data_IF_803713392928
#
_entry.id   IF_803713392928
#
_cell.length_a   1.000
_cell.length_b   1.000
_cell.length_c   1.000
_cell.angle_alpha   90.00
_cell.angle_beta   90.00
_cell.angle_gamma   90.00
#
_symmetry.space_group_name_H-M   'P 1'
#
loop_
_entity.id
_entity.type
_entity.pdbx_description
1 polymer ?
#
# COMPACT_ATOMS: atom_id res chain seq x y z
N UNK A 1 -28.88 67.48 37.48
CA UNK A 1 -29.68 66.23 36.67
C UNK A 1 -29.73 65.99 35.21
N UNK A 2 -28.56 64.96 35.20
CA UNK A 2 -28.60 64.86 33.64
C UNK A 2 -28.74 63.70 33.62
N UNK A 3 -29.66 62.74 32.63
CA UNK A 3 -30.11 61.71 32.54
C UNK A 3 -28.96 60.44 32.09
N UNK A 4 -29.18 59.54 32.11
CA UNK A 4 -28.32 58.66 31.16
C UNK A 4 -29.22 58.25 30.37
N UNK A 5 -29.09 57.58 29.04
CA UNK A 5 -29.48 56.70 28.19
C UNK A 5 -28.65 55.74 28.32
N UNK A 6 -29.60 54.36 28.72
CA UNK A 6 -29.34 53.16 28.80
C UNK A 6 -29.37 52.79 27.43
N UNK A 7 -27.95 52.23 26.64
CA UNK A 7 -28.29 51.56 25.44
C UNK A 7 -28.21 50.18 25.58
N UNK A 8 -29.29 49.59 24.99
CA UNK A 8 -28.96 48.18 25.12
C UNK A 8 -29.02 47.41 24.12
N UNK A 9 -28.10 46.94 23.98
CA UNK A 9 -27.10 46.21 23.04
C UNK A 9 -27.93 44.72 22.90
N UNK A 10 -28.52 44.25 22.17
CA UNK A 10 -28.87 43.41 21.76
C UNK A 10 -27.83 42.24 21.31
N UNK A 11 -27.38 40.97 21.71
CA UNK A 11 -26.66 40.43 21.57
C UNK A 11 -27.54 39.30 20.43
N UNK A 12 -27.15 39.38 19.06
CA UNK A 12 -27.56 38.36 18.40
C UNK A 12 -26.42 36.62 18.21
N UNK A 13 -27.16 36.01 18.69
CA UNK A 13 -26.37 34.82 18.78
C UNK A 13 -25.76 34.31 17.46
N UNK A 14 -24.75 34.23 17.31
CA UNK A 14 -23.91 33.45 16.08
C UNK A 14 -24.25 32.27 16.08
N UNK A 15 -24.90 32.28 14.57
CA UNK A 15 -25.07 30.76 14.11
C UNK A 15 -23.85 30.64 13.50
N UNK A 16 -23.54 28.70 14.69
CA UNK A 16 -22.39 28.63 13.88
C UNK A 16 -22.46 27.93 12.21
N UNK A 17 -21.39 28.39 11.71
CA UNK A 17 -20.82 28.11 10.35
C UNK A 17 -20.94 26.90 10.42
N UNK A 18 -22.16 26.22 9.27
CA UNK A 18 -22.05 24.92 9.12
C UNK A 18 -20.87 24.19 8.91
N UNK A 19 -19.82 22.80 9.61
CA UNK A 19 -19.21 21.82 9.33
C UNK A 19 -19.22 21.63 8.21
N UNK A 20 -18.23 21.70 7.39
CA UNK A 20 -18.24 20.95 6.06
C UNK A 20 -18.09 19.65 6.31
N UNK A 21 -19.39 18.96 5.75
CA UNK A 21 -19.67 17.59 5.23
C UNK A 21 -18.73 17.22 4.45
N UNK A 22 -17.58 16.15 5.02
CA UNK A 22 -16.71 15.54 4.23
C UNK A 22 -17.58 15.15 3.11
N UNK A 23 -16.73 14.90 1.88
CA UNK A 23 -17.57 14.12 0.74
C UNK A 23 -17.68 12.69 1.12
N UNK A 24 -18.41 12.33 1.52
CA UNK A 24 -18.70 10.70 1.63
C UNK A 24 -18.15 9.98 0.82
N UNK A 25 -17.25 9.26 0.39
CA UNK A 25 -16.52 8.38 -0.86
C UNK A 25 -17.63 7.05 -0.90
N UNK A 26 -18.18 6.88 -2.08
CA UNK A 26 -19.11 5.76 -2.48
C UNK A 26 -18.23 4.74 -1.53
N UNK A 27 -19.38 4.19 -0.55
CA UNK A 27 -19.08 2.83 0.10
C UNK A 27 -18.41 1.74 -0.93
N UNK A 28 -17.65 1.28 -1.11
CA UNK A 28 -17.28 0.16 -2.12
C UNK A 28 -18.48 -1.13 -2.04
N UNK A 29 -18.74 -1.87 -3.16
CA UNK A 29 -19.37 -2.56 -2.98
C UNK A 29 -18.93 -4.00 -2.18
N UNK A 30 -19.83 -4.40 -1.22
CA UNK A 30 -19.45 -5.42 -0.32
C UNK A 30 -19.17 -6.62 -1.03
N UNK A 31 -17.67 -7.26 -1.02
CA UNK A 31 -16.80 -8.09 -1.26
C UNK A 31 -15.49 -7.70 -1.79
N UNK A 32 -15.65 -6.54 -2.50
CA UNK A 32 -14.42 -5.29 -2.76
C UNK A 32 -13.03 -5.27 -2.29
N UNK A 33 -11.94 -5.74 -3.08
CA UNK A 33 -10.44 -5.28 -1.65
C UNK A 33 -9.63 -4.03 -2.19
N UNK A 34 -8.86 -3.54 -1.83
CA UNK A 34 -8.10 -3.25 -2.19
C UNK A 34 -6.77 -3.61 -3.09
N UNK A 35 -6.17 -3.00 -4.42
CA UNK A 35 -5.21 -3.27 -4.94
C UNK A 35 -4.04 -2.56 -5.54
N UNK A 36 -2.72 -3.25 -4.98
CA UNK A 36 -1.41 -2.53 -5.35
C UNK A 36 -1.07 -2.93 -6.66
N UNK A 37 -1.06 -2.46 -7.66
CA UNK A 37 -0.33 -2.96 -9.34
C UNK A 37 0.24 -1.89 -9.62
N UNK A 38 1.54 -1.26 -9.23
CA UNK A 38 2.53 -0.97 -9.35
C UNK A 38 2.99 -0.97 -10.67
N UNK A 39 3.20 -2.41 -10.54
CA UNK A 39 4.10 -3.08 -12.05
C UNK A 39 3.86 -2.72 -13.30
N UNK A 40 4.93 -2.49 -14.01
CA UNK A 40 4.51 -2.65 -15.19
C UNK A 40 3.06 -2.66 -16.36
N UNK A 41 2.78 -3.97 -16.03
CA UNK A 41 1.99 -4.98 -17.09
C UNK A 41 0.83 -5.32 -15.49
N UNK A 42 0.80 -4.94 -14.22
CA UNK A 42 -0.01 -5.60 -13.20
C UNK A 42 -1.66 -5.09 -13.53
N UNK A 43 -1.72 -3.81 -13.83
CA UNK A 43 -3.06 -2.94 -14.26
C UNK A 43 -4.33 -3.87 -15.18
N UNK A 44 -3.32 -4.72 -16.21
CA UNK A 44 -3.93 -5.03 -17.09
C UNK A 44 -5.13 -6.40 -16.60
N UNK A 45 -4.72 -6.96 -15.52
CA UNK A 45 -5.91 -7.47 -14.18
C UNK A 45 -7.23 -6.84 -14.50
N UNK A 46 -7.44 -5.35 -14.19
CA UNK A 46 -8.50 -4.60 -14.44
C UNK A 46 -9.02 -4.12 -15.93
N UNK A 47 -8.22 -4.51 -16.59
CA UNK A 47 -8.88 -4.36 -18.09
C UNK A 47 -10.06 -5.40 -18.27
N UNK A 48 -11.01 -5.01 -19.10
CA UNK A 48 -11.95 -6.08 -19.59
C UNK A 48 -11.55 -7.64 -19.87
N UNK A 49 -12.30 -8.17 -19.07
CA UNK A 49 -12.10 -9.57 -19.27
C UNK A 49 -10.83 -10.16 -17.94
N UNK A 50 -10.19 -9.26 -17.55
CA UNK A 50 -9.21 -9.40 -16.20
C UNK A 50 -9.51 -9.70 -15.24
N UNK A 51 -9.12 -10.57 -14.69
CA UNK A 51 -9.27 -11.67 -13.29
C UNK A 51 -9.81 -10.89 -11.93
N UNK A 52 -9.57 -9.45 -12.08
CA UNK A 52 -9.66 -8.30 -11.10
C UNK A 52 -10.75 -7.06 -11.05
N UNK A 53 -11.60 -7.35 -12.51
CA UNK A 53 -12.74 -6.43 -12.84
C UNK A 53 -13.83 -6.63 -11.87
N UNK A 54 -14.34 -5.70 -11.36
CA UNK A 54 -15.22 -5.43 -10.79
C UNK A 54 -15.37 -6.23 -9.00
N UNK A 55 -13.92 -6.01 -8.71
CA UNK A 55 -13.63 -6.39 -7.17
C UNK A 55 -12.30 -5.87 -6.69
N UNK A 56 -12.32 -4.73 -7.43
CA UNK A 56 -11.16 -3.92 -6.70
C UNK A 56 -12.11 -2.94 -5.97
N UNK A 57 -12.12 -2.26 -4.76
CA UNK A 57 -12.36 -1.00 -4.25
C UNK A 57 -11.26 0.10 -4.52
N UNK A 58 -10.61 0.19 -4.32
CA UNK A 58 -8.80 0.92 -4.37
C UNK A 58 -8.03 0.71 -5.37
N UNK A 59 -7.32 1.39 -6.45
CA UNK A 59 -6.57 0.68 -7.08
C UNK A 59 -5.46 1.72 -7.11
N UNK A 60 -4.43 0.92 -6.56
CA UNK A 60 -3.40 1.64 -7.11
C UNK A 60 -2.24 1.33 -8.43
N UNK A 61 -2.23 2.13 -9.06
CA UNK A 61 -1.76 1.78 -10.53
C UNK A 61 -0.40 2.71 -10.95
N UNK A 62 0.14 2.07 -11.70
CA UNK A 62 1.33 2.83 -12.68
C UNK A 62 0.81 4.13 -13.26
N UNK A 63 1.26 5.16 -13.32
CA UNK A 63 0.22 6.39 -14.14
C UNK A 63 0.87 5.81 -15.67
N UNK A 64 1.60 5.21 -16.19
CA UNK A 64 1.67 5.24 -17.44
C UNK A 64 0.80 4.01 -18.15
N UNK A 65 0.54 3.18 -17.17
CA UNK A 65 -1.50 3.22 -18.30
C UNK A 65 -2.03 3.98 -18.69
N UNK A 66 -2.00 5.51 -18.41
CA UNK A 66 -2.34 6.79 -19.37
C UNK A 66 -2.18 6.42 -20.35
N UNK A 67 -0.81 6.35 -21.15
CA UNK A 67 0.04 6.93 -22.28
C UNK A 67 -0.15 5.64 -23.12
N UNK A 68 -0.14 6.02 -24.01
CA UNK A 68 0.36 5.23 -25.33
C UNK A 68 1.54 3.86 -25.50
N UNK A 69 2.47 4.12 -24.71
CA UNK A 69 3.76 3.45 -24.01
C UNK A 69 3.46 2.42 -23.18
N UNK A 70 2.68 2.43 -22.05
CA UNK A 70 2.40 1.23 -21.43
C UNK A 70 2.21 0.05 -22.37
N UNK A 71 2.87 -0.70 -21.98
CA UNK A 71 2.44 -2.10 -22.80
C UNK A 71 1.52 -3.03 -22.01
N UNK A 72 0.50 -2.40 -22.88
CA UNK A 72 -0.94 -3.00 -22.04
C UNK A 72 -1.97 -3.16 -22.94
N UNK A 73 -2.38 -3.96 -23.31
CA UNK A 73 -4.09 -4.33 -23.91
C UNK A 73 -5.37 -3.45 -24.03
N UNK A 74 -5.28 -2.64 -23.15
CA UNK A 74 -6.08 -1.44 -22.62
C UNK A 74 -5.39 -0.31 -21.65
N UNK A 75 -6.15 0.65 -21.78
CA UNK A 75 -6.40 2.24 -21.43
C UNK A 75 -6.68 2.21 -20.07
N UNK A 76 -6.34 3.25 -18.97
CA UNK A 76 -7.14 4.17 -17.98
C UNK A 76 -8.42 3.88 -17.89
N UNK A 77 -8.57 4.41 -19.65
CA UNK A 77 -10.17 4.99 -19.66
C UNK A 77 -10.84 3.20 -19.61
N UNK A 78 -10.27 2.03 -20.15
CA UNK A 78 -10.90 0.92 -20.30
C UNK A 78 -11.08 0.29 -19.12
N UNK A 79 -10.13 0.74 -18.11
CA UNK A 79 -9.87 -0.11 -16.40
C UNK A 79 -11.37 0.38 -15.92
N UNK A 80 -11.31 1.77 -16.01
CA UNK A 80 -11.86 2.81 -15.25
C UNK A 80 -13.65 2.15 -15.85
N UNK A 81 -13.90 2.13 -16.87
CA UNK A 81 -14.98 1.58 -17.84
C UNK A 81 -15.67 0.08 -17.07
N UNK A 82 -14.27 -0.63 -17.53
CA UNK A 82 -15.17 -1.77 -16.88
C UNK A 82 -14.73 -2.10 -14.99
N UNK A 83 -14.55 -0.79 -14.53
CA UNK A 83 -14.29 -0.89 -12.84
C UNK A 83 -15.46 0.14 -12.17
N UNK A 84 -16.88 -0.19 -12.56
CA UNK A 84 -17.12 1.24 -11.90
C UNK A 84 -17.66 0.84 -10.54
N UNK A 85 -17.20 2.70 -9.54
CA UNK A 85 -17.12 2.64 -8.29
C UNK A 85 -15.53 2.05 -7.62
N UNK A 86 -14.62 1.60 -8.69
CA UNK A 86 -13.18 1.54 -8.01
C UNK A 86 -12.63 3.11 -8.09
N UNK A 87 -12.12 3.78 -6.87
CA UNK A 87 -10.85 4.95 -7.27
C UNK A 87 -9.48 4.16 -7.79
N UNK A 88 -9.34 5.17 -8.39
CA UNK A 88 -7.91 4.55 -8.87
C UNK A 88 -6.98 6.33 -8.39
N UNK A 89 -5.98 5.40 -7.92
CA UNK A 89 -4.77 6.14 -7.58
C UNK A 89 -3.72 5.82 -8.76
N UNK A 90 -3.12 7.16 -9.03
CA UNK A 90 -2.25 7.35 -9.59
C UNK A 90 -0.63 7.20 -8.84
N UNK A 91 0.50 6.18 -9.32
CA UNK A 91 1.61 5.77 -8.04
C UNK A 91 2.56 6.92 -8.41
N UNK A 92 3.21 7.69 -7.25
CA UNK A 92 3.88 8.42 -7.57
C UNK A 92 5.37 8.51 -6.32
N UNK A 93 6.47 8.46 -6.85
CA UNK A 93 7.56 8.59 -5.96
C UNK A 93 7.83 9.49 -5.10
N UNK A 94 7.70 10.07 -4.23
CA UNK A 94 7.38 11.54 -3.15
C UNK A 94 9.03 10.85 -2.63
N UNK A 95 9.64 10.11 -1.73
CA UNK A 95 10.98 10.17 -1.06
C UNK A 95 12.11 10.17 -1.93
N UNK A 96 11.88 9.69 -3.17
CA UNK A 96 12.97 9.31 -4.13
C UNK A 96 12.17 9.96 -5.70
N UNK A 97 13.40 10.46 -6.31
CA UNK A 97 13.46 11.21 -7.51
C UNK A 97 14.10 10.09 -8.94
N UNK A 98 13.33 9.94 -10.04
CA UNK A 98 13.90 8.81 -10.84
C UNK A 98 14.26 10.07 -12.18
N UNK A 99 14.77 9.52 -13.20
CA UNK A 99 14.43 10.24 -14.33
C UNK A 99 13.04 9.99 -15.00
N UNK A 100 12.92 11.41 -15.46
CA UNK A 100 11.30 11.17 -16.34
C UNK A 100 11.70 10.95 -17.71
N UNK A 101 10.66 9.94 -17.93
CA UNK A 101 10.30 9.52 -19.17
C UNK A 101 9.75 10.38 -19.97
N UNK A 102 10.07 11.53 -21.19
CA UNK A 102 9.00 12.45 -21.96
C UNK A 102 8.23 11.72 -22.61
N UNK A 103 7.92 10.64 -23.11
CA UNK A 103 6.96 9.73 -23.85
C UNK A 103 5.81 9.45 -23.03
N UNK A 104 5.83 9.82 -21.51
CA UNK A 104 4.84 9.32 -20.54
C UNK A 104 4.43 10.94 -20.09
N UNK A 105 4.79 12.18 -20.73
CA UNK A 105 4.31 13.46 -20.99
C UNK A 105 3.90 13.97 -19.64
N UNK A 106 2.43 14.01 -18.80
CA UNK A 106 2.14 14.29 -17.50
C UNK A 106 2.27 13.11 -16.68
N UNK A 107 2.22 11.86 -16.68
CA UNK A 107 2.04 10.70 -16.33
C UNK A 107 2.98 9.85 -15.57
N UNK A 108 3.76 11.01 -14.59
CA UNK A 108 5.42 10.75 -14.07
C UNK A 108 5.17 10.35 -12.98
N UNK A 109 6.19 9.13 -12.41
CA UNK A 109 6.16 8.50 -11.12
C UNK A 109 6.75 9.23 -10.56
N UNK A 110 7.48 10.72 -10.66
CA UNK A 110 8.11 11.33 -9.94
C UNK A 110 7.63 12.62 -9.67
N UNK A 111 8.09 13.34 -8.70
CA UNK A 111 8.04 14.75 -8.52
C UNK A 111 8.63 15.76 -8.97
N UNK A 112 9.90 15.75 -9.21
CA UNK A 112 11.19 16.26 -9.84
C UNK A 112 12.14 15.22 -10.41
N UNK A 113 12.78 15.87 -11.81
CA UNK A 113 13.99 15.34 -12.45
C UNK A 113 14.76 15.17 -11.96
N UNK A 114 15.78 14.00 -11.46
CA UNK A 114 17.22 13.90 -10.59
C UNK A 114 18.07 14.81 -12.21
N UNK A 115 18.03 14.77 -12.93
CA UNK A 115 19.06 15.31 -14.01
C UNK A 115 18.73 16.71 -14.16
N UNK A 116 17.68 17.91 -14.26
CA UNK A 116 17.05 18.87 -13.61
C UNK A 116 17.38 19.63 -13.05
N UNK A 117 16.57 18.78 -11.80
CA UNK A 117 16.34 19.30 -10.52
C UNK A 117 17.01 18.69 -9.33
N UNK A 118 17.75 17.72 -9.64
CA UNK A 118 18.63 17.27 -8.61
C UNK A 118 19.56 18.22 -7.46
N UNK A 119 20.42 19.23 -8.49
CA UNK A 119 20.91 20.60 -7.82
C UNK A 119 20.22 21.31 -6.93
N UNK A 120 18.82 21.24 -6.67
CA UNK A 120 17.78 21.69 -6.21
C UNK A 120 17.32 21.09 -5.33
N UNK A 121 17.21 19.41 -5.87
CA UNK A 121 15.72 18.64 -4.62
C UNK A 121 16.77 17.19 -3.97
N UNK A 122 18.03 16.89 -4.62
CA UNK A 122 18.97 16.06 -4.31
C UNK A 122 19.53 16.07 -2.93
N UNK A 123 20.09 15.08 -2.03
CA UNK A 123 20.89 15.23 -0.95
C UNK A 123 22.45 14.67 -1.27
N UNK A 124 23.42 15.42 -1.09
CA UNK A 124 24.88 15.37 -1.05
C UNK A 124 24.59 14.92 0.42
N UNK A 125 25.60 13.29 0.78
CA UNK A 125 25.34 13.29 2.03
C UNK A 125 26.25 13.51 2.95
N UNK A 126 27.83 14.15 2.29
CA UNK A 126 29.04 14.48 3.34
C UNK A 126 29.06 13.20 4.32
N UNK A 127 29.08 12.20 3.81
CA UNK A 127 28.89 10.71 4.93
C UNK A 127 29.73 9.50 3.39
N UNK A 128 30.47 8.96 3.40
CA UNK A 128 31.15 8.09 2.68
C UNK A 128 30.27 6.59 2.37
N UNK A 129 29.69 6.56 3.71
CA UNK A 129 28.61 5.09 3.96
C UNK A 129 27.42 5.13 2.82
N UNK A 130 27.20 6.08 3.23
CA UNK A 130 25.59 6.44 1.72
C UNK A 130 26.06 6.44 0.38
N UNK A 131 25.16 5.40 -0.13
CA UNK A 131 25.22 5.29 -2.15
C UNK A 131 24.94 6.53 -2.67
N UNK A 132 25.99 6.69 -3.52
CA UNK A 132 25.53 7.78 -4.18
C UNK A 132 25.32 7.66 -5.58
N UNK A 133 24.70 8.30 -6.31
CA UNK A 133 24.52 8.32 -8.00
C UNK A 133 26.10 8.75 -8.65
N UNK A 134 26.66 8.64 -9.68
CA UNK A 134 27.32 9.67 -10.43
C UNK A 134 27.45 10.91 -10.00
N UNK A 135 26.21 11.92 -9.80
CA UNK A 135 26.40 13.17 -9.42
C UNK A 135 26.84 13.47 -8.44
N UNK A 136 27.07 12.08 -7.90
CA UNK A 136 27.63 11.99 -5.32
C UNK A 136 25.92 12.61 -4.80
N UNK A 137 25.32 12.52 -5.74
CA UNK A 137 23.33 12.19 -4.51
C UNK A 137 23.02 10.97 -4.23
N UNK A 138 22.63 11.33 -2.88
CA UNK A 138 22.38 9.96 -1.97
C UNK A 138 21.45 9.09 -3.09
N UNK A 139 21.14 7.65 -2.42
CA UNK A 139 20.24 6.80 -3.66
C UNK A 139 19.90 5.87 -2.92
N UNK A 140 19.42 5.01 -3.18
CA UNK A 140 19.12 3.34 -2.15
C UNK A 140 20.16 2.38 -2.54
N UNK A 141 20.74 1.60 -1.59
CA UNK A 141 21.84 0.63 -1.80
C UNK A 141 21.30 -0.33 -2.94
N UNK A 142 21.78 -0.51 -4.61
CA UNK A 142 21.28 -1.10 -5.50
C UNK A 142 20.40 -0.88 -6.38
N UNK A 143 19.76 0.75 -5.96
CA UNK A 143 19.18 1.02 -6.86
C UNK A 143 19.85 2.52 -7.27
N UNK A 144 20.91 2.99 -7.71
CA UNK A 144 21.28 4.00 -8.13
C UNK A 144 20.45 5.00 -9.16
N UNK A 145 20.00 4.71 -9.70
CA UNK A 145 18.25 5.48 -10.14
C UNK A 145 17.16 6.12 -9.68
N UNK A 146 17.18 5.87 -8.37
CA UNK A 146 16.12 6.49 -7.57
C UNK A 146 17.51 7.83 -6.44
N UNK A 147 17.22 8.55 -6.42
CA UNK A 147 17.76 9.99 -6.46
C UNK A 147 17.18 10.07 -5.16
N UNK A 148 17.70 9.81 -3.81
CA UNK A 148 16.74 10.59 -1.91
C UNK A 148 16.53 12.20 -2.15
N UNK A 149 15.31 12.76 -2.19
CA UNK A 149 14.83 13.89 -2.22
C UNK A 149 15.46 14.48 -1.00
N UNK A 150 15.65 15.61 -0.67
CA UNK A 150 16.19 16.95 0.18
C UNK A 150 14.69 16.80 1.46
N UNK A 151 13.73 16.75 0.81
CA UNK A 151 12.04 16.78 1.13
C UNK A 151 11.90 18.50 1.64
N UNK A 152 12.58 19.23 1.02
CA UNK A 152 12.26 20.75 1.30
C UNK A 152 11.11 21.26 0.86
N UNK A 153 10.81 22.36 1.24
CA UNK A 153 9.39 23.19 1.10
C UNK A 153 9.21 23.39 -0.53
N UNK A 154 10.28 23.80 -1.44
CA UNK A 154 10.19 23.75 -2.76
C UNK A 154 10.05 22.58 -3.29
N UNK A 155 10.48 21.28 -3.03
CA UNK A 155 10.32 20.03 -3.36
C UNK A 155 8.82 19.14 -2.96
N UNK A 156 8.20 19.94 -1.78
CA UNK A 156 6.79 20.00 -1.83
C UNK A 156 5.67 20.28 -2.79
N UNK A 157 5.86 21.17 -3.12
CA UNK A 157 5.29 22.72 -4.02
C UNK A 157 5.62 21.75 -5.51
N UNK A 158 6.83 21.09 -5.90
CA UNK A 158 7.13 19.88 -6.80
C UNK A 158 6.54 19.08 -7.31
N UNK A 159 6.00 18.31 -5.93
CA UNK A 159 5.22 17.48 -5.65
C UNK A 159 3.75 17.79 -6.00
N UNK A 160 3.31 18.82 -5.13
CA UNK A 160 1.75 18.95 -5.54
C UNK A 160 1.42 19.27 -7.08
N UNK A 161 2.39 20.32 -7.85
CA UNK A 161 2.41 20.71 -9.17
C UNK A 161 2.00 19.36 -9.93
N UNK A 162 3.25 18.59 -9.98
CA UNK A 162 3.36 17.26 -11.07
C UNK A 162 2.00 16.34 -10.11
N UNK A 163 2.02 16.22 -9.51
CA UNK A 163 0.39 15.70 -9.05
C UNK A 163 -0.80 16.17 -9.74
N UNK A 164 -0.69 17.20 -9.27
CA UNK A 164 -1.88 18.18 -9.99
C UNK A 164 -1.97 18.08 -11.61
N UNK A 165 -0.33 18.60 -11.92
CA UNK A 165 -0.80 17.74 -13.52
C UNK A 165 -0.73 16.41 -14.08
N UNK A 166 -0.57 15.36 -13.37
CA UNK A 166 -0.51 14.35 -13.57
C UNK A 166 -2.72 14.10 -13.24
N UNK A 167 -3.40 14.57 -12.51
CA UNK A 167 -4.67 13.99 -12.13
C UNK A 167 -5.45 15.09 -13.04
N UNK A 168 -4.95 16.16 -13.52
CA UNK A 168 -5.67 17.28 -14.25
C UNK A 168 -5.62 16.23 -16.21
N UNK A 169 -4.87 15.91 -16.11
CA UNK A 169 -4.35 14.93 -17.89
C UNK A 169 -5.54 14.03 -17.97
N UNK A 170 -6.02 14.16 -19.18
CA UNK A 170 -6.63 13.21 -19.69
C UNK A 170 -5.89 11.35 -20.38
N UNK A 171 -6.37 10.71 -19.81
CA UNK A 171 -5.79 9.19 -20.33
C UNK A 171 -5.66 9.44 -21.98
N UNK A 172 -5.36 7.94 -22.68
CA UNK A 172 -5.92 8.02 -23.87
C UNK A 172 -7.42 7.29 -23.92
N UNK A 173 -8.28 7.40 -24.86
CA UNK A 173 -9.47 6.96 -24.82
C UNK A 173 -9.22 5.15 -25.01
N UNK A 174 -10.55 5.02 -24.18
CA UNK A 174 -10.72 3.52 -24.45
C UNK A 174 -10.07 2.70 -25.66
N UNK A 175 -9.10 1.95 -25.55
CA UNK A 175 -8.67 0.88 -26.82
C UNK A 175 -9.65 -0.26 -26.92
N UNK A 176 -10.29 -0.92 -26.21
CA UNK A 176 -10.73 -2.04 -26.43
C UNK A 176 -12.39 -1.30 -26.01
N UNK A 177 -12.71 -0.69 -25.02
CA UNK A 177 -14.01 -0.28 -24.54
C UNK A 177 -14.61 0.74 -25.12
N UNK A 178 -14.00 1.73 -26.08
CA UNK A 178 -14.18 2.53 -26.85
C UNK A 178 -14.54 3.62 -25.90
N UNK A 179 -14.12 3.92 -24.17
CA UNK A 179 -14.31 4.55 -23.62
C UNK A 179 -14.06 6.15 -23.72
N UNK A 180 -14.09 7.02 -23.06
CA UNK A 180 -13.42 8.47 -23.23
C UNK A 180 -12.49 8.54 -22.53
N UNK A 181 -11.74 9.27 -22.87
CA UNK A 181 -10.44 9.78 -21.91
C UNK A 181 -10.94 9.89 -20.17
N UNK A 182 -10.02 9.32 -19.28
CA UNK A 182 -10.30 9.18 -18.09
C UNK A 182 -9.24 10.09 -17.42
N UNK A 183 -9.68 10.12 -16.37
CA UNK A 183 -8.54 10.65 -15.49
C UNK A 183 -8.54 10.02 -13.72
N UNK A 184 -6.93 9.99 -13.76
CA UNK A 184 -6.91 9.40 -12.00
C UNK A 184 -8.05 9.86 -11.30
N UNK A 185 -8.08 9.85 -10.31
CA UNK A 185 -9.21 10.04 -8.97
C UNK A 185 -8.03 10.80 -7.64
N UNK A 186 -7.29 9.86 -8.01
CA UNK A 186 -6.47 10.45 -6.56
C UNK A 186 -4.87 10.12 -6.97
N UNK A 187 -3.49 10.59 -5.94
CA UNK A 187 -2.33 9.75 -5.74
C UNK A 187 -2.14 8.99 -4.76
N UNK A 188 -1.20 7.99 -4.92
CA UNK A 188 -0.77 7.47 -3.70
C UNK A 188 1.52 8.01 -4.20
N UNK A 189 1.45 7.99 -2.51
CA UNK A 189 2.99 8.46 -2.95
C UNK A 189 3.59 7.33 -1.74
N UNK A 190 4.54 6.85 -2.73
CA UNK A 190 5.40 5.76 -2.18
C UNK A 190 7.11 6.76 -1.99
N UNK A 191 7.86 5.76 -0.85
CA UNK A 191 9.04 5.89 -0.57
C UNK A 191 9.07 6.70 0.04
N UNK A 192 7.85 6.93 0.96
CA UNK A 192 7.76 8.33 2.26
C UNK A 192 8.13 7.01 3.51
N UNK A 193 9.04 6.53 3.67
CA UNK A 193 9.78 5.68 4.84
C UNK A 193 9.70 6.81 6.27
N UNK A 194 9.95 6.25 7.21
CA UNK A 194 9.87 7.25 8.32
C UNK A 194 10.97 7.05 8.95
N UNK A 195 11.82 6.71 7.99
CA UNK A 195 13.75 6.12 7.94
C UNK A 195 14.27 6.60 7.14
N UNK A 196 15.34 7.53 6.63
CA UNK A 196 16.32 7.59 5.66
C UNK A 196 16.57 6.63 4.85
N UNK A 197 15.94 5.80 4.11
CA UNK A 197 16.53 4.69 3.29
C UNK A 197 16.50 3.15 3.80
N UNK A 198 15.76 2.16 3.40
CA UNK A 198 16.27 1.09 2.78
C UNK A 198 17.69 0.46 2.92
N UNK A 199 18.06 0.47 3.79
CA UNK A 199 19.55 -0.02 4.44
C UNK A 199 20.85 0.89 4.71
N UNK A 200 19.86 2.13 5.24
CA UNK A 200 20.88 3.65 5.21
C UNK A 200 20.60 4.51 6.28
N UNK A 201 19.66 4.08 7.04
CA UNK A 201 18.80 4.41 8.59
C UNK A 201 20.36 5.39 9.37
N UNK A 202 20.24 6.58 9.41
CA UNK A 202 21.22 7.29 10.30
C UNK A 202 21.69 6.53 11.45
N UNK A 203 20.83 6.12 12.38
CA UNK A 203 21.31 5.46 13.14
C UNK A 203 22.31 4.17 13.12
N UNK A 204 22.53 3.58 11.90
CA UNK A 204 23.47 2.47 11.37
C UNK A 204 24.78 3.29 11.04
N UNK A 205 24.17 4.16 9.88
CA UNK A 205 25.37 4.66 8.98
C UNK A 205 25.57 6.04 9.54
N UNK A 206 25.40 6.50 10.62
CA UNK A 206 25.79 7.82 11.03
C UNK A 206 25.21 9.03 9.92
N UNK A 207 25.11 10.24 10.32
CA UNK A 207 24.69 11.20 10.24
C UNK A 207 24.28 11.29 8.59
N UNK A 208 23.32 12.11 7.78
CA UNK A 208 24.18 12.41 6.67
C UNK A 208 22.70 13.49 5.89
N UNK A 209 23.04 13.98 4.69
CA UNK A 209 22.01 14.86 4.36
C UNK A 209 21.31 15.86 5.30
N UNK A 210 20.38 16.51 4.87
CA UNK A 210 19.29 18.57 6.33
C UNK A 210 19.28 17.58 7.08
N UNK A 211 19.13 16.11 7.75
CA UNK A 211 18.53 16.12 9.17
C UNK A 211 19.30 15.68 10.12
N UNK A 212 19.06 16.23 11.16
CA UNK A 212 20.15 15.71 12.10
C UNK A 212 19.89 14.46 12.65
N UNK A 213 18.91 13.63 12.49
CA UNK A 213 18.60 12.02 12.60
C UNK A 213 17.18 11.71 11.46
N UNK A 214 17.25 10.40 12.24
CA UNK A 214 16.06 9.89 11.13
C UNK A 214 14.82 10.07 11.68
N UNK A 215 14.26 10.54 13.20
CA UNK A 215 13.37 11.19 13.70
C UNK A 215 12.77 12.62 12.87
N UNK A 216 14.08 13.04 12.47
CA UNK A 216 13.80 14.62 11.96
C UNK A 216 13.55 14.46 10.33
N UNK A 217 14.25 13.35 9.87
CA UNK A 217 13.73 13.21 8.30
C UNK A 217 12.14 12.53 8.33
N UNK A 218 11.80 11.82 9.54
CA UNK A 218 10.45 11.66 9.27
C UNK A 218 9.21 12.54 9.98
N UNK A 219 9.84 13.64 10.88
CA UNK A 219 9.09 14.35 10.64
C UNK A 219 8.76 15.43 9.30
N UNK A 220 9.94 15.24 8.90
CA UNK A 220 10.26 15.79 7.49
C UNK A 220 9.52 15.29 6.48
N UNK A 221 9.03 14.18 6.27
CA UNK A 221 8.60 13.27 5.51
C UNK A 221 7.02 13.37 5.57
N UNK A 222 6.54 13.72 6.85
CA UNK A 222 5.22 13.24 6.99
C UNK A 222 4.61 15.12 6.84
N UNK A 223 5.67 16.17 7.19
CA UNK A 223 5.25 17.46 7.03
C UNK A 223 5.09 17.51 5.43
N UNK A 224 5.58 16.95 4.63
CA UNK A 224 5.75 17.00 3.16
C UNK A 224 4.72 16.55 2.70
N UNK A 225 3.87 15.55 3.18
CA UNK A 225 2.82 14.56 2.91
C UNK A 225 1.88 15.73 3.08
N UNK A 226 1.48 15.85 4.78
CA UNK A 226 0.22 17.10 4.26
C UNK A 226 0.81 18.03 3.96
N UNK A 227 1.54 19.09 3.55
CA UNK A 227 2.26 19.91 2.85
C UNK A 227 1.20 19.86 1.36
N UNK A 228 1.68 18.53 0.88
CA UNK A 228 1.25 18.25 -0.80
C UNK A 228 0.24 18.17 -0.78
N UNK A 229 -0.98 17.69 0.48
CA UNK A 229 -2.00 17.62 0.35
C UNK A 229 -2.90 18.56 0.58
N UNK A 230 -2.62 19.71 1.14
CA UNK A 230 -3.04 20.75 1.19
C UNK A 230 -2.93 21.46 0.05
N UNK A 231 -2.01 21.31 -0.64
CA UNK A 231 -1.46 22.43 -2.04
C UNK A 231 -2.06 21.84 -3.24
N UNK A 232 -2.63 20.27 -3.01
CA UNK A 232 -3.29 19.93 -3.90
C UNK A 232 -4.46 20.70 -3.86
N UNK A 233 -5.27 20.50 -2.63
CA UNK A 233 -6.58 20.59 -2.56
C UNK A 233 -6.62 21.92 -3.20
N UNK A 234 -5.71 23.01 -2.59
CA UNK A 234 -5.68 24.67 -2.93
C UNK A 234 -5.43 24.72 -4.29
N UNK A 235 -4.85 23.88 -5.23
CA UNK A 235 -4.87 23.69 -6.57
C UNK A 235 -5.95 23.40 -7.68
N UNK A 236 -6.39 22.56 -6.79
CA UNK A 236 -7.77 21.60 -7.82
C UNK A 236 -9.19 21.89 -7.31
N UNK A 237 -9.04 22.87 -6.31
CA UNK A 237 -10.37 23.43 -5.73
C UNK A 237 -11.21 22.38 -5.22
N UNK A 238 -10.58 20.91 -4.89
CA UNK A 238 -11.67 20.04 -4.23
C UNK A 238 -10.75 19.24 -2.98
N UNK A 239 -11.13 18.29 -2.26
CA UNK A 239 -10.19 16.98 -1.94
C UNK A 239 -10.26 16.39 -2.81
N UNK A 240 -8.48 15.75 -2.82
CA UNK A 240 -8.11 14.92 -3.40
C UNK A 240 -7.79 13.78 -2.83
N UNK A 241 -8.55 12.39 -3.20
CA UNK A 241 -8.05 11.66 -2.55
C UNK A 241 -6.16 10.78 -2.77
N UNK A 242 -5.73 10.84 -1.97
CA UNK A 242 -4.39 10.66 -1.31
C UNK A 242 -4.49 9.38 -0.51
N UNK A 243 -3.11 8.98 -0.74
CA UNK A 243 -2.49 8.02 0.08
C UNK A 243 -1.22 7.89 0.20
N UNK A 244 -0.80 6.74 0.87
CA UNK A 244 0.94 6.90 1.07
C UNK A 244 1.12 5.38 1.36
N UNK A 245 2.68 5.45 1.06
CA UNK A 245 3.58 4.25 1.49
C UNK A 245 4.46 4.65 2.31
N UNK A 246 4.03 4.70 4.08
CA UNK A 246 4.75 5.57 5.43
C UNK A 246 6.11 4.37 5.42
N UNK A 247 6.33 3.24 5.72
CA UNK A 247 7.39 2.42 5.59
C UNK A 247 7.24 2.73 7.33
N UNK A 248 6.24 2.28 7.88
CA UNK A 248 6.19 2.30 9.53
C UNK A 248 6.17 0.88 9.83
N UNK A 249 7.62 1.18 10.70
CA UNK A 249 8.47 0.29 11.40
C UNK A 249 8.34 0.12 12.90
N UNK A 250 7.38 -0.82 12.95
CA UNK A 250 6.53 -1.37 14.59
C UNK A 250 7.72 -0.97 15.55
N UNK A 251 8.74 -1.37 15.19
CA UNK A 251 10.17 -1.21 16.27
C UNK A 251 10.75 -0.13 16.98
N UNK A 252 10.11 0.84 16.11
CA UNK A 252 10.67 2.38 16.01
C UNK A 252 10.07 2.92 16.67
N UNK A 253 9.59 3.47 17.83
CA UNK A 253 8.30 4.26 18.71
C UNK A 253 8.60 5.85 17.89
N UNK A 254 9.67 6.33 17.90
CA UNK A 254 8.90 7.74 16.93
C UNK A 254 9.01 7.55 15.36
N UNK A 255 9.05 6.53 14.33
CA UNK A 255 8.16 6.61 13.67
C UNK A 255 6.49 6.54 13.71
N UNK A 256 6.02 5.69 14.99
CA UNK A 256 4.72 5.50 15.40
C UNK A 256 4.44 6.82 15.44
N UNK A 257 5.34 7.29 16.58
CA UNK A 257 4.31 8.70 17.02
C UNK A 257 4.08 9.83 15.93
N UNK A 258 5.34 9.86 14.45
CA UNK A 258 4.75 10.48 13.28
C UNK A 258 3.46 9.96 12.62
N UNK A 259 3.88 8.88 12.49
CA UNK A 259 2.75 8.26 11.58
C UNK A 259 1.65 8.58 12.48
N UNK A 260 1.14 8.61 13.81
CA UNK A 260 -0.02 9.15 14.95
C UNK A 260 0.08 10.77 14.52
N UNK A 261 0.86 11.48 14.85
CA UNK A 261 0.95 12.85 14.04
C UNK A 261 0.17 13.16 12.47
N UNK A 262 0.92 12.40 11.73
CA UNK A 262 0.05 12.56 10.66
C UNK A 262 -1.13 12.33 10.19
N UNK A 263 -1.11 10.92 10.81
CA UNK A 263 -3.46 10.35 10.98
C UNK A 263 -4.12 11.43 11.37
N UNK A 264 -3.69 12.33 12.85
CA UNK A 264 -4.58 13.31 13.33
C UNK A 264 -4.36 14.17 12.16
N UNK A 265 -4.15 14.36 11.20
CA UNK A 265 -4.05 15.48 10.10
C UNK A 265 -5.04 15.78 9.39
N UNK A 266 -5.77 14.31 9.44
CA UNK A 266 -6.72 13.87 8.62
C UNK A 266 -5.97 14.17 6.66
N UNK A 267 -4.71 14.05 6.72
CA UNK A 267 -4.23 14.22 5.32
C UNK A 267 -4.51 13.50 4.61
N UNK A 268 -4.27 11.45 4.53
CA UNK A 268 -4.22 10.66 4.17
C UNK A 268 -5.21 9.91 4.07
N UNK A 269 -5.92 9.63 2.83
CA UNK A 269 -7.34 8.32 2.83
C UNK A 269 -6.67 7.26 3.76
N UNK A 270 -5.59 6.57 3.51
CA UNK A 270 -5.39 5.51 4.13
C UNK A 270 -3.71 5.43 3.94
N UNK A 271 -2.65 4.90 4.92
CA UNK A 271 -1.54 4.22 4.92
C UNK A 271 -1.42 2.94 4.23
N UNK A 272 -0.42 2.30 3.23
CA UNK A 272 -0.12 0.96 2.81
C UNK A 272 0.96 0.87 3.77
N UNK A 273 0.91 -0.16 4.12
CA UNK A 273 2.44 -1.00 4.65
C UNK A 273 2.42 -2.65 4.44
N UNK A 274 3.64 -2.48 3.54
CA UNK A 274 4.39 -3.50 2.72
C UNK A 274 5.08 -4.41 3.68
N UNK A 275 4.96 -5.61 3.44
CA UNK A 275 5.96 -7.05 4.33
C UNK A 275 5.28 -6.99 5.52
N UNK A 276 3.53 -7.01 5.45
CA UNK A 276 2.84 -7.18 6.63
C UNK A 276 3.00 -8.69 7.21
N UNK A 277 3.25 -9.79 6.41
CA UNK A 277 3.18 -10.76 7.11
C UNK A 277 4.73 -11.66 6.80
N UNK A 278 5.20 -11.12 6.02
CA UNK A 278 6.73 -12.01 5.17
C UNK A 278 7.46 -10.93 4.55
N UNK A 279 9.10 -11.42 5.13
CA UNK A 279 9.74 -10.06 3.85
C UNK A 279 9.91 -10.06 2.43
N UNK A 280 10.64 -9.42 1.93
CA UNK A 280 11.00 -9.56 0.40
C UNK A 280 10.88 -10.74 -0.22
N UNK A 281 11.50 -11.80 0.25
CA UNK A 281 12.08 -13.22 -0.08
C UNK A 281 10.76 -14.18 0.02
N UNK A 282 9.60 -13.41 0.46
CA UNK A 282 8.85 -14.58 1.08
C UNK A 282 8.89 -15.45 2.59
N UNK A 283 10.02 -15.06 3.40
CA UNK A 283 10.37 -15.27 4.74
C UNK A 283 9.69 -15.25 5.84
N UNK A 284 9.22 -15.81 6.24
CA UNK A 284 7.79 -15.66 7.57
C UNK A 284 8.69 -14.62 8.59
N UNK A 285 7.67 -13.33 8.54
CA UNK A 285 8.23 -12.41 9.78
C UNK A 285 7.89 -13.37 10.95
N UNK A 286 8.50 -13.13 12.00
CA UNK A 286 8.55 -13.07 13.69
C UNK A 286 6.97 -12.94 14.22
N UNK A 287 6.93 -14.10 15.11
CA UNK A 287 5.20 -13.94 15.74
C UNK A 287 5.65 -12.40 16.67
N UNK A 288 6.41 -12.43 17.44
CA UNK A 288 6.57 -10.79 18.52
C UNK A 288 6.81 -9.85 17.31
N UNK A 289 7.25 -9.69 16.15
CA UNK A 289 6.83 -8.60 15.29
C UNK A 289 5.57 -8.68 14.72
N UNK A 290 4.43 -9.46 14.50
CA UNK A 290 3.55 -9.55 13.81
C UNK A 290 2.37 -8.70 14.96
N UNK A 291 3.18 -9.13 16.31
CA UNK A 291 1.95 -8.65 17.59
C UNK A 291 2.50 -7.21 17.07
N UNK A 292 3.58 -6.67 17.35
CA UNK A 292 3.81 -5.54 17.29
C UNK A 292 3.19 -4.41 16.15
N UNK A 293 3.15 -5.15 15.36
CA UNK A 293 2.69 -4.90 13.60
C UNK A 293 1.18 -4.58 13.64
N UNK A 294 0.33 -5.44 14.71
CA UNK A 294 -0.93 -5.39 14.94
C UNK A 294 -1.62 -4.10 16.19
N UNK A 295 -0.79 -3.89 16.55
CA UNK A 295 -0.63 -2.71 18.03
C UNK A 295 -0.22 -1.61 17.60
N UNK A 296 0.51 -1.38 16.66
CA UNK A 296 0.75 -0.19 16.04
C UNK A 296 -0.09 0.64 14.73
N UNK A 297 -0.85 -0.70 14.31
CA UNK A 297 -1.78 -0.38 13.21
C UNK A 297 -3.29 -0.47 13.70
N UNK A 298 -3.49 -0.67 14.89
CA UNK A 298 -4.79 -0.07 15.75
C UNK A 298 -4.21 0.78 16.41
N UNK A 299 -3.23 1.55 16.29
CA UNK A 299 -3.14 2.99 17.39
C UNK A 299 -3.76 3.90 15.88
N UNK A 300 -2.73 3.63 15.03
CA UNK A 300 -3.14 4.58 13.61
C UNK A 300 -4.52 4.88 13.31
N UNK A 301 -5.10 3.38 13.18
CA UNK A 301 -6.27 3.37 12.60
C UNK A 301 -7.15 3.89 14.17
N UNK A 302 -6.78 3.91 15.13
CA UNK A 302 -7.61 4.18 16.25
C UNK A 302 -7.68 6.36 16.34
N UNK A 303 -6.30 6.65 15.93
CA UNK A 303 -5.61 8.06 15.27
C UNK A 303 -6.32 8.89 13.83
N UNK A 304 -7.01 7.69 13.45
CA UNK A 304 -7.89 7.94 12.28
C UNK A 304 -7.21 7.97 10.60
N UNK A 305 -6.27 7.21 10.69
CA UNK A 305 -5.60 6.70 9.87
C UNK A 305 -5.66 5.30 9.17
N UNK A 306 -6.33 4.86 8.05
CA UNK A 306 -7.00 3.40 8.05
C UNK A 306 -5.45 2.79 7.55
N UNK A 307 -5.37 1.53 7.51
CA UNK A 307 -3.68 0.83 7.27
C UNK A 307 -4.41 -0.31 5.95
N UNK A 308 -3.48 -0.30 5.00
CA UNK A 308 -4.17 -1.24 4.10
C UNK A 308 -2.40 -2.44 4.41
N UNK A 309 -2.70 -3.95 4.56
CA UNK A 309 -1.29 -4.51 4.55
C UNK A 309 -1.32 -4.99 3.58
N UNK A 310 -0.18 -4.82 2.95
CA UNK A 310 0.08 -5.55 1.64
C UNK A 310 1.43 -6.70 2.22
N UNK A 311 0.95 -7.39 1.00
CA UNK A 311 2.39 -8.38 0.79
C UNK A 311 2.40 -8.91 -0.77
N UNK A 312 3.60 -9.01 -1.68
CA UNK A 312 3.74 -9.67 -2.80
C UNK A 312 3.21 -11.26 -2.44
N UNK A 313 2.76 -11.34 -3.53
CA UNK A 313 2.62 -13.02 -3.87
C UNK A 313 3.94 -13.67 -4.57
N UNK A 314 4.37 -14.88 -4.15
CA UNK A 314 5.62 -15.27 -4.38
C UNK A 314 5.48 -15.84 -5.59
N UNK A 315 6.82 -15.30 -6.28
CA UNK A 315 6.49 -15.38 -8.43
C UNK A 315 6.26 -17.06 -8.29
N UNK A 316 6.40 -17.50 -9.89
CA UNK A 316 6.51 -18.81 -10.02
C UNK A 316 7.44 -18.94 -10.46
N UNK A 317 9.03 -19.51 -9.98
CA UNK A 317 10.10 -19.88 -10.40
C UNK A 317 10.40 -21.18 -10.47
N UNK A 318 11.51 -21.73 -11.71
CA UNK A 318 12.07 -22.85 -11.79
C UNK A 318 12.88 -23.74 -10.24
N UNK A 319 12.35 -23.68 -9.48
CA UNK A 319 12.98 -24.36 -8.35
C UNK A 319 11.76 -25.10 -7.92
N UNK A 320 12.13 -26.61 -7.46
CA UNK A 320 11.14 -27.47 -6.80
C UNK A 320 10.34 -27.19 -6.29
N UNK A 321 8.92 -28.08 -6.39
CA UNK A 321 8.04 -28.12 -5.57
C UNK A 321 8.43 -27.66 -4.20
N UNK A 322 8.93 -28.75 -3.44
CA UNK A 322 9.61 -28.55 -2.32
C UNK A 322 10.11 -26.89 -1.46
N UNK A 323 10.56 -26.01 -2.90
CA UNK A 323 11.08 -24.80 -2.66
C UNK A 323 9.87 -23.82 -2.29
N UNK A 324 9.03 -23.99 -2.68
CA UNK A 324 7.22 -23.45 -1.80
C UNK A 324 6.89 -23.94 -1.16
N UNK A 325 7.72 -24.83 -0.28
CA UNK A 325 7.29 -24.87 1.26
C UNK A 325 6.68 -23.76 2.47
N UNK A 326 6.09 -24.35 3.05
CA UNK A 326 5.49 -23.14 4.26
C UNK A 326 6.59 -22.16 4.97
N UNK A 327 7.18 -21.01 4.96
CA UNK A 327 8.08 -20.26 5.20
C UNK A 327 9.16 -20.15 4.82
N UNK A 328 9.36 -20.99 3.63
CA UNK A 328 10.73 -20.65 2.78
C UNK A 328 10.51 -19.32 2.02
N UNK A 329 12.31 -18.93 1.93
CA UNK A 329 12.02 -17.55 1.02
C UNK A 329 12.42 -18.77 -0.39
N UNK A 330 11.57 -17.78 -1.16
CA UNK A 330 11.87 -18.38 -2.41
C UNK A 330 13.61 -17.58 -3.55
N UNK A 331 14.33 -18.05 -3.79
CA UNK A 331 15.35 -17.53 -4.76
C UNK A 331 14.88 -16.98 -5.37
N UNK A 332 15.15 -15.51 -5.31
CA UNK A 332 14.96 -14.73 -6.57
C UNK A 332 15.56 -14.87 -8.00
N UNK A 333 16.93 -15.46 -7.63
CA UNK A 333 16.91 -15.38 -8.74
C UNK A 333 17.13 -16.48 -9.80
N UNK A 334 16.43 -17.40 -9.54
CA UNK A 334 15.94 -18.25 -9.92
C UNK A 334 14.89 -18.04 -11.51
N UNK A 335 15.00 -18.79 -12.67
CA UNK A 335 14.33 -18.11 -13.77
C UNK A 335 12.85 -18.33 -13.45
N UNK A 336 11.95 -17.18 -14.35
CA UNK A 336 10.45 -17.78 -14.00
C UNK A 336 10.20 -18.83 -15.15
N UNK A 337 9.46 -19.64 -14.10
CA UNK A 337 8.34 -20.53 -14.80
C UNK A 337 7.77 -20.69 -15.67
N UNK A 338 8.63 -21.35 -16.69
CA UNK A 338 8.37 -22.11 -18.04
C UNK A 338 6.82 -22.57 -17.66
N UNK A 339 5.70 -22.46 -18.82
CA UNK A 339 4.31 -23.42 -18.99
C UNK A 339 4.74 -24.69 -19.01
N UNK A 340 3.43 -25.35 -18.48
CA UNK A 340 3.93 -27.16 -18.64
C UNK A 340 4.09 -28.18 -17.07
N UNK A 341 5.36 -27.04 -16.24
CA UNK A 341 5.39 -27.66 -14.91
C UNK A 341 4.24 -27.32 -14.12
N UNK A 342 3.25 -28.19 -13.87
CA UNK A 342 2.15 -28.45 -13.30
C UNK A 342 2.15 -28.36 -11.82
N UNK A 343 3.16 -29.39 -11.56
CA UNK A 343 3.50 -29.35 -9.86
C UNK A 343 4.23 -28.46 -9.27
N UNK A 344 5.39 -27.79 -9.86
CA UNK A 344 5.33 -26.62 -9.11
C UNK A 344 4.73 -25.29 -9.64
N UNK A 345 3.77 -25.18 -10.54
CA UNK A 345 2.77 -24.02 -10.27
C UNK A 345 1.91 -24.67 -9.21
N UNK A 346 1.33 -25.38 -9.09
CA UNK A 346 0.56 -25.65 -8.12
C UNK A 346 1.18 -25.36 -6.78
N UNK A 347 2.15 -26.00 -6.65
CA UNK A 347 3.03 -25.80 -5.24
C UNK A 347 2.91 -23.84 -5.00
N UNK A 348 3.50 -23.39 -6.06
CA UNK A 348 3.54 -21.71 -5.75
C UNK A 348 1.95 -21.20 -5.66
N UNK A 349 0.86 -21.60 -6.18
CA UNK A 349 -0.42 -20.97 -5.90
C UNK A 349 -1.01 -21.26 -4.76
N UNK A 350 -0.64 -23.05 -4.00
CA UNK A 350 -0.88 -23.36 -2.73
C UNK A 350 -0.07 -22.69 -1.82
N UNK A 351 0.93 -22.37 -2.07
CA UNK A 351 1.98 -21.33 -1.08
C UNK A 351 1.14 -20.02 -1.10
N UNK A 352 1.06 -19.12 -2.27
CA UNK A 352 0.08 -18.24 -1.98
C UNK A 352 -1.23 -18.00 -1.76
N UNK A 353 -1.94 -19.44 -1.49
CA UNK A 353 -3.33 -19.11 -1.04
C UNK A 353 -2.93 -18.91 0.53
N UNK A 354 -2.31 -19.84 1.37
CA UNK A 354 -1.55 -19.76 2.70
C UNK A 354 -1.27 -18.67 2.87
N UNK A 355 -0.29 -17.77 2.35
CA UNK A 355 0.15 -16.29 2.48
C UNK A 355 -0.91 -15.53 2.53
N UNK A 356 -1.66 -15.55 1.82
CA UNK A 356 -2.68 -14.68 1.81
C UNK A 356 -4.05 -14.61 2.86
N UNK A 357 -4.40 -16.03 3.00
CA UNK A 357 -5.34 -16.57 3.95
C UNK A 357 -3.98 -15.62 5.37
N UNK A 358 -2.91 -16.11 5.81
CA UNK A 358 -1.90 -15.14 6.48
C UNK A 358 -2.23 -13.77 7.14
N UNK A 359 -2.46 -12.97 5.40
CA UNK A 359 -2.25 -11.58 6.03
C UNK A 359 -4.03 -11.32 6.15
N UNK A 360 -4.78 -11.36 5.72
CA UNK A 360 -6.21 -11.77 5.90
C UNK A 360 -6.62 -11.62 7.58
N UNK A 361 -6.04 -12.97 8.02
CA UNK A 361 -5.87 -13.80 9.33
C UNK A 361 -5.42 -12.88 10.31
N UNK A 362 -4.19 -12.46 10.14
CA UNK A 362 -3.52 -11.12 10.76
C UNK A 362 -4.33 -9.85 10.72
N UNK A 363 -4.82 -9.49 9.59
CA UNK A 363 -5.97 -8.43 9.79
C UNK A 363 -7.17 -8.31 10.35
N UNK A 364 -7.81 -9.68 10.74
CA UNK A 364 -8.77 -10.02 11.57
C UNK A 364 -8.47 -10.15 13.00
N UNK A 365 -7.07 -10.38 13.23
CA UNK A 365 -6.42 -10.18 14.78
C UNK A 365 -6.06 -9.34 15.34
N UNK A 366 -5.94 -7.82 14.34
CA UNK A 366 -5.39 -7.11 14.47
C UNK A 366 -7.18 -5.52 14.87
N UNK A 367 -7.45 -6.03 13.78
CA UNK A 367 -8.69 -5.27 14.24
C UNK A 367 -9.80 -5.54 15.31
N UNK A 368 -10.20 -4.07 16.01
CA UNK A 368 -11.48 -4.39 16.93
C UNK A 368 -12.55 -2.62 16.82
N UNK A 369 -13.30 -3.13 17.66
CA UNK A 369 -14.46 -1.82 17.11
C UNK A 369 -13.70 -0.64 16.70
N UNK A 370 -12.89 -0.07 16.93
CA UNK A 370 -12.02 1.21 17.00
C UNK A 370 -11.23 0.97 16.10
N UNK A 371 -10.57 0.27 15.33
CA UNK A 371 -9.89 -0.30 14.56
C UNK A 371 -10.24 -0.62 13.31
N UNK A 372 -11.46 -0.46 12.83
CA UNK A 372 -11.94 -1.44 11.65
C UNK A 372 -11.02 -0.75 10.30
N UNK A 373 -10.64 0.22 10.42
CA UNK A 373 -10.31 0.61 8.81
C UNK A 373 -8.85 -0.40 8.39
N UNK A 374 -8.30 -1.21 9.50
CA UNK A 374 -7.57 -1.97 8.66
C UNK A 374 -7.71 -3.06 7.99
N UNK A 375 -7.73 -2.64 6.51
CA UNK A 375 -7.90 -3.46 5.18
C UNK A 375 -6.43 -4.51 4.86
N UNK A 376 -6.73 -5.38 4.06
CA UNK A 376 -5.98 -6.32 3.33
C UNK A 376 -5.91 -5.71 1.68
N UNK A 377 -4.65 -5.48 1.42
CA UNK A 377 -4.79 -5.34 -0.20
C UNK A 377 -4.79 -6.98 -0.72
N UNK A 378 -5.25 -7.40 -2.11
CA UNK A 378 -5.10 -8.71 -2.97
C UNK A 378 -3.63 -9.06 -3.05
N UNK A 379 -3.01 -9.20 -2.64
CA UNK A 379 -1.66 -9.96 -3.17
C UNK A 379 -1.24 -10.21 -4.57
N UNK A 380 -0.40 -9.38 -5.23
CA UNK A 380 0.48 -9.89 -6.81
C UNK A 380 1.67 -9.89 -6.54
N UNK A 381 1.96 -10.52 -7.94
CA UNK A 381 3.34 -11.24 -8.27
C UNK A 381 3.62 -10.10 -8.71
N UNK A 382 5.18 -9.78 -8.45
CA UNK A 382 5.76 -8.17 -9.47
C UNK A 382 6.39 -8.72 -10.67
N UNK A 383 7.39 -9.38 -10.02
CA UNK A 383 8.90 -9.50 -11.50
C UNK A 383 8.62 -10.55 -12.69
N UNK A 384 7.96 -11.88 -12.16
CA UNK A 384 7.19 -12.53 -13.19
C UNK A 384 6.45 -12.84 -14.42
N UNK A 385 5.23 -11.96 -13.72
CA UNK A 385 4.49 -10.96 -14.46
C UNK A 385 5.01 -10.43 -15.44
N UNK A 386 5.80 -9.27 -14.84
CA UNK A 386 6.04 -7.87 -15.59
C UNK A 386 7.27 -8.85 -16.81
N UNK A 387 7.84 -9.90 -16.71
CA UNK A 387 8.60 -10.67 -18.00
C UNK A 387 8.06 -11.03 -18.97
N UNK A 388 6.42 -10.85 -18.92
CA UNK A 388 5.32 -11.57 -19.94
C UNK A 388 6.01 -11.05 -21.59
N UNK A 389 5.40 -10.10 -20.71
CA UNK A 389 5.68 -8.69 -22.56
C UNK A 389 6.83 -9.42 -23.24
N UNK A 390 7.82 -10.21 -22.77
CA UNK A 390 8.88 -10.81 -23.97
C UNK A 390 8.65 -12.40 -24.22
N UNK A 391 7.56 -12.88 -23.74
CA UNK A 391 7.45 -14.44 -23.52
C UNK A 391 6.59 -15.13 -22.80
N UNK A 392 5.31 -15.20 -23.88
CA UNK A 392 4.32 -16.06 -23.78
C UNK A 392 4.60 -17.51 -23.47
N UNK A 393 5.73 -17.93 -23.22
CA UNK A 393 5.85 -19.36 -22.81
C UNK A 393 5.82 -19.34 -21.26
N UNK A 394 5.89 -18.38 -20.52
CA UNK A 394 5.89 -18.05 -18.75
C UNK A 394 4.45 -19.30 -17.88
N UNK A 395 4.83 -19.27 -17.30
CA UNK A 395 3.65 -20.18 -16.55
C UNK A 395 3.20 -19.29 -15.66
N UNK A 396 3.17 -17.93 -15.54
CA UNK A 396 2.38 -16.80 -15.18
C UNK A 396 2.09 -16.17 -16.20
N UNK A 397 0.72 -15.14 -16.65
CA UNK A 397 0.17 -14.39 -16.92
C UNK A 397 0.15 -13.19 -16.42
N UNK A 398 -0.07 -11.95 -17.44
CA UNK A 398 -0.48 -10.46 -16.81
C UNK A 398 -1.76 -10.41 -16.40
N UNK A 399 -2.50 -11.05 -16.72
CA UNK A 399 -4.27 -10.88 -16.93
C UNK A 399 -4.60 -11.27 -15.81
N UNK A 400 -3.72 -12.79 -15.37
CA UNK A 400 -4.46 -13.32 -14.15
C UNK A 400 -4.09 -12.83 -13.14
N UNK A 401 -4.93 -13.31 -12.44
CA UNK A 401 -3.97 -12.84 -10.94
C UNK A 401 -3.34 -13.81 -9.86
N UNK A 402 -2.83 -13.40 -8.93
CA UNK A 402 -1.55 -14.15 -8.45
C UNK A 402 -2.41 -15.19 -7.92
N UNK A 403 -3.38 -14.79 -7.23
CA UNK A 403 -4.02 -15.27 -5.88
C UNK A 403 -5.34 -15.61 -5.87
N UNK A 404 -5.95 -17.13 -5.71
CA UNK A 404 -7.16 -17.15 -6.31
C UNK A 404 -8.19 -16.58 -4.52
N UNK A 405 -8.86 -15.05 -4.92
CA UNK A 405 -9.62 -14.81 -3.86
C UNK A 405 -10.80 -15.95 -3.79
N UNK A 406 -11.17 -16.81 -4.54
CA UNK A 406 -12.53 -17.45 -4.05
C UNK A 406 -12.20 -18.51 -4.39
N UNK A 407 -10.39 -19.05 -3.71
CA UNK A 407 -10.41 -20.14 -2.74
C UNK A 407 -11.39 -20.24 -1.40
N UNK A 408 -11.64 -21.44 -1.21
CA UNK A 408 -12.60 -21.40 -0.28
C UNK A 408 -11.94 -21.20 1.26
N UNK A 409 -11.16 -21.31 2.01
CA UNK A 409 -10.27 -21.00 2.77
C UNK A 409 -9.82 -19.26 2.88
N UNK A 410 -9.78 -18.86 1.74
CA UNK A 410 -9.41 -17.35 1.24
C UNK A 410 -10.87 -16.63 1.42
N UNK A 411 -11.66 -17.14 0.57
CA UNK A 411 -12.49 -16.36 0.32
C UNK A 411 -13.32 -16.09 1.52
N UNK A 412 -14.06 -16.84 2.79
CA UNK A 412 -14.09 -16.74 3.83
C UNK A 412 -13.39 -16.19 4.39
N UNK A 413 -11.85 -15.87 4.82
CA UNK A 413 -11.50 -14.70 5.53
C UNK A 413 -11.79 -13.39 5.12
N UNK A 414 -11.51 -13.43 3.80
CA UNK A 414 -11.89 -12.14 3.04
C UNK A 414 -13.37 -11.19 3.10
N UNK A 415 -14.08 -12.69 3.05
CA UNK A 415 -15.38 -12.20 3.52
C UNK A 415 -15.81 -11.72 4.80
N UNK A 416 -14.84 -11.96 5.48
CA UNK A 416 -15.44 -11.38 7.14
C UNK A 416 -14.09 -10.29 7.48
N UNK A 417 -12.90 -9.99 6.39
CA UNK A 417 -12.51 -8.85 6.71
C UNK A 417 -13.33 -7.51 5.82
N UNK A 418 -13.59 -8.08 4.83
CA UNK A 418 -14.54 -6.83 4.08
C UNK A 418 -16.08 -6.64 4.56
N UNK A 419 -16.61 -7.40 5.11
CA UNK A 419 -17.88 -7.23 5.79
C UNK A 419 -17.88 -6.65 7.49
N UNK A 420 -16.57 -6.22 7.56
CA UNK A 420 -15.88 -5.21 9.01
C UNK A 420 -16.28 -6.37 10.18
N UNK A 421 -15.75 -7.55 9.73
CA UNK A 421 -15.44 -8.22 10.92
C UNK A 421 -14.45 -7.98 11.81
N UNK A 422 -14.79 -7.54 13.19
CA UNK A 422 -13.54 -7.55 14.30
C UNK A 422 -13.26 -8.15 15.69
N UNK A 423 -12.11 -8.11 15.95
CA UNK A 423 -11.97 -8.83 17.11
C UNK A 423 -12.78 -8.04 18.92
N UNK A 424 -13.61 -8.86 19.58
CA UNK A 424 -14.15 -8.88 20.65
C UNK A 424 -13.99 -9.39 21.57
N UNK A 425 -12.68 -10.34 21.67
CA UNK A 425 -12.04 -11.01 22.71
C UNK A 425 -10.55 -10.57 22.78
N UNK A 426 -10.29 -11.04 23.79
CA UNK A 426 -8.76 -10.91 23.89
C UNK A 426 -7.95 -11.67 23.31
N UNK A 427 -6.69 -11.02 22.68
CA UNK A 427 -5.77 -12.44 21.98
C UNK A 427 -5.08 -13.16 22.75
N UNK A 428 -5.38 -14.44 22.32
CA UNK A 428 -4.49 -15.54 23.02
C UNK A 428 -3.69 -16.53 22.34
N UNK A 429 -2.84 -16.99 23.23
CA UNK A 429 -2.24 -18.22 22.02
C UNK A 429 -2.45 -19.50 22.55
N UNK A 430 -2.62 -20.38 21.21
CA UNK A 430 -2.96 -22.10 21.75
C UNK A 430 -1.84 -22.78 21.18
N UNK A 431 -1.40 -23.59 21.62
CA UNK A 431 -0.24 -24.46 20.73
C UNK A 431 0.25 -23.65 19.38
N UNK A 432 0.84 -22.74 19.99
CA UNK A 432 1.79 -21.02 19.21
C UNK A 432 1.11 -20.63 18.20
N UNK A 433 -0.52 -21.23 18.09
CA UNK A 433 -1.26 -20.14 16.98
C UNK A 433 -2.41 -19.22 17.60
N UNK A 434 -2.35 -17.97 17.03
CA UNK A 434 -2.72 -16.93 17.62
C UNK A 434 -4.10 -16.87 17.36
N UNK A 435 -4.96 -16.66 18.60
CA UNK A 435 -6.57 -17.00 18.76
C UNK A 435 -6.87 -15.61 19.14
N UNK A 436 -8.09 -15.58 18.62
CA UNK A 436 -9.25 -14.21 19.07
C UNK A 436 -10.49 -14.45 18.70
N UNK A 437 -11.16 -14.32 19.41
CA UNK A 437 -13.11 -14.27 19.13
C UNK A 437 -12.96 -12.87 18.13
N UNK A 438 -14.45 -13.34 17.48
CA UNK A 438 -14.67 -12.05 16.50
C UNK A 438 -15.98 -11.68 16.31
N UNK A 439 -16.48 -10.86 16.54
CA UNK A 439 -18.14 -10.06 16.21
C UNK A 439 -19.16 -11.17 15.69
N UNK A 440 -18.36 -11.84 14.46
CA UNK A 440 -19.90 -12.75 14.34
C UNK A 440 -19.74 -14.01 15.00
N UNK A 441 -19.27 -14.33 16.09
CA UNK A 441 -19.41 -15.05 17.21
C UNK A 441 -18.28 -15.97 16.77
N UNK A 442 -17.39 -16.31 16.00
CA UNK A 442 -16.26 -16.94 15.37
C UNK A 442 -15.16 -16.61 16.20
N UNK A 443 -14.17 -17.31 15.65
CA UNK A 443 -12.66 -17.27 16.49
C UNK A 443 -11.72 -17.32 14.83
N UNK A 444 -11.04 -16.40 14.96
CA UNK A 444 -9.61 -16.38 13.90
C UNK A 444 -8.36 -16.95 14.41
N UNK A 445 -7.90 -17.83 13.97
CA UNK A 445 -7.06 -18.48 13.64
C UNK A 445 -5.49 -18.15 13.49
N UNK A 446 -4.61 -18.16 13.71
CA UNK A 446 -3.64 -17.45 12.61
C UNK A 446 -1.90 -18.43 13.00
N UNK A 447 -1.73 -19.48 12.27
CA UNK A 447 -0.49 -19.81 12.51
C UNK A 447 0.65 -19.47 12.11
N UNK A 448 1.37 -18.52 12.64
CA UNK A 448 2.92 -18.28 11.81
C UNK A 448 3.92 -19.68 11.55
N UNK A 449 3.54 -20.58 12.33
CA UNK A 449 4.99 -21.25 11.93
C UNK A 449 4.89 -21.99 10.97
N UNK A 450 6.07 -22.81 10.65
CA UNK A 450 6.02 -23.44 9.33
C UNK A 450 5.74 -24.99 9.74
N UNK A 451 4.96 -25.32 10.48
CA UNK A 451 4.41 -26.26 10.46
C UNK A 451 2.59 -25.94 11.15
N UNK A 452 2.34 -27.65 10.65
CA UNK A 452 0.80 -27.53 11.26
C UNK A 452 0.72 -27.61 12.42
N UNK A 453 -0.34 -27.07 12.64
CA UNK A 453 -0.90 -27.06 14.31
C UNK A 453 -2.20 -27.38 14.64
N UNK A 454 -2.63 -27.64 15.60
CA UNK A 454 -4.24 -27.55 15.68
C UNK A 454 -4.59 -27.04 17.64
N UNK A 455 -5.46 -26.79 16.88
CA UNK A 455 -6.06 -25.74 18.32
C UNK A 455 -7.53 -26.58 18.92
N UNK A 456 -7.46 -26.84 20.06
CA UNK A 456 -8.52 -26.94 20.38
C UNK A 456 -9.35 -26.06 20.99
N UNK A 457 -10.52 -25.72 20.54
CA UNK A 457 -11.83 -24.77 20.82
C UNK A 457 -12.85 -25.41 21.11
N UNK A 458 -13.81 -24.70 22.24
CA UNK A 458 -14.72 -25.00 22.58
C UNK A 458 -15.43 -26.50 22.51
N UNK A 459 -14.66 -27.25 22.87
CA UNK A 459 -14.53 -29.27 22.96
C UNK A 459 -14.09 -29.75 21.48
N UNK A 460 -14.08 -28.87 19.93
CA UNK A 460 -13.49 -29.02 18.46
C UNK A 460 -12.46 -28.82 18.32
N UNK A 461 -11.26 -29.69 18.12
CA UNK A 461 -10.15 -29.19 17.47
C UNK A 461 -10.07 -29.24 15.76
N UNK A 462 -9.50 -27.92 15.90
CA UNK A 462 -9.19 -27.12 14.40
C UNK A 462 -7.13 -27.12 13.74
N UNK A 463 -7.65 -27.35 12.77
CA UNK A 463 -6.60 -27.81 12.36
C UNK A 463 -5.68 -26.45 11.03
N UNK A 464 -4.63 -26.16 11.31
CA UNK A 464 -4.48 -24.99 10.63
C UNK A 464 -2.84 -25.19 10.34
N UNK A 465 -3.12 -24.78 8.99
CA UNK A 465 -1.57 -25.24 8.12
C UNK A 465 -0.61 -23.86 8.69
N UNK A 466 0.83 -24.89 8.70
CA UNK A 466 1.80 -23.37 8.85
C UNK A 466 1.54 -22.51 7.65
N UNK A 467 2.24 -20.99 8.42
CA UNK A 467 2.26 -19.99 7.75
C UNK A 467 0.43 -19.86 6.93
N UNK A 468 -0.30 -19.71 7.62
CA UNK A 468 -1.59 -19.53 7.18
C UNK A 468 -2.87 -19.16 8.29
N UNK A 469 -3.89 -19.11 8.16
CA UNK A 469 -4.75 -18.54 9.11
C UNK A 469 -6.21 -19.36 8.46
N UNK A 470 -7.46 -19.61 8.93
CA UNK A 470 -8.74 -19.74 9.19
C UNK A 470 -9.31 -19.05 10.44
N UNK A 471 -10.69 -19.47 9.48
CA UNK A 471 -12.04 -19.21 10.71
C UNK A 471 -12.58 -20.77 11.62
N UNK A 472 -12.49 -20.38 12.53
CA UNK A 472 -13.47 -21.54 13.60
C UNK A 472 -14.66 -20.80 14.40
N UNK A 473 -15.79 -21.94 14.30
CA UNK A 473 -16.66 -21.15 15.22
C UNK A 473 -17.78 -22.41 14.78
#
# INVERSE_FOLDING_TARGET
>A
MTALLTLVATTMPAQAAPVPTTPTAPTPPSGTAPAYLHGFQQPQQLCPGGQLVGKVSDAIVDPTVAVAGGRGECTLADMKAANPGTTFYAYMNLGAMSERSPENGAFQRTCADPSSDGRKFGVIPRNSRVATNSMGMATYPGWNYSTISNLSNGYADACATAAAKLLQAPSLPGRVTKARPAKFDGVFFDDVAMTAGHGQDMDYVGKWGPWADDNAYARRATAVVDSVNRQLDNRLKRDVPLAVNLGIYPEKPSNVARANELARTGAVDFAMREFSTQDRNGSPLSTAYLRKSADVNRQLTAAGMPILNHDYAVSKRAVGAAGYGQGKAINGSAQCLKAGNTAVARAADTRRERDYRMLLGQTLLTRDSGARGVKAVIPQVENCQDQIARNTGLAERVTDRSVNPNAAGVRELRDAVNNGVYGTGARSTSNQVLVRKLSNNRYVLVNPTNTHRSVSLNGKSWSVPGRSAALAG
#
